data_IF_700505522793
#
_entry.id   IF_700505522793
#
_cell.length_a   1.000
_cell.length_b   1.000
_cell.length_c   1.000
_cell.angle_alpha   90.00
_cell.angle_beta   90.00
_cell.angle_gamma   90.00
#
_symmetry.space_group_name_H-M   'P 1'
#
loop_
_entity.id
_entity.type
_entity.pdbx_description
1 polymer ?
#
# COMPACT_ATOMS: atom_id res chain seq x y z
N UNK A 1 42.15 2.45 23.27
CA UNK A 1 41.39 2.49 23.88
C UNK A 1 40.16 1.84 23.14
N UNK A 2 39.55 0.45 23.40
CA UNK A 2 38.16 0.37 22.63
C UNK A 2 37.19 0.97 23.44
N UNK A 3 36.88 1.70 22.09
CA UNK A 3 35.21 2.31 22.04
C UNK A 3 34.70 1.44 22.76
N UNK A 4 33.85 1.46 23.97
CA UNK A 4 32.48 0.26 24.21
C UNK A 4 31.10 1.45 24.06
N UNK A 5 30.74 0.51 22.79
CA UNK A 5 29.13 0.83 21.88
C UNK A 5 28.29 1.13 23.32
N UNK A 6 27.80 2.41 23.21
CA UNK A 6 26.88 2.88 23.98
C UNK A 6 25.20 1.96 23.55
N UNK A 7 25.10 1.38 23.66
CA UNK A 7 23.77 0.77 23.43
C UNK A 7 22.69 1.45 24.06
N UNK A 8 21.79 2.41 23.35
CA UNK A 8 20.75 3.09 24.00
C UNK A 8 19.42 2.65 23.87
N UNK A 9 18.45 3.14 24.97
CA UNK A 9 17.25 2.97 25.17
C UNK A 9 16.52 3.13 23.61
N UNK A 10 16.92 4.09 22.82
CA UNK A 10 16.60 4.31 21.63
C UNK A 10 16.71 3.63 20.42
N UNK A 11 18.16 2.90 20.58
CA UNK A 11 18.45 1.90 19.82
C UNK A 11 17.74 0.33 19.62
N UNK A 12 17.37 -0.14 21.07
CA UNK A 12 16.64 -1.12 21.37
C UNK A 12 15.26 -0.99 20.84
N UNK A 13 14.24 0.14 20.54
CA UNK A 13 13.24 0.59 19.93
C UNK A 13 13.48 1.00 18.38
N UNK A 14 14.40 1.39 18.09
CA UNK A 14 14.68 0.81 16.27
C UNK A 14 14.99 -0.65 16.37
N UNK A 15 15.69 -1.61 16.65
CA UNK A 15 15.65 -2.80 16.12
C UNK A 15 14.81 -3.38 16.39
N UNK A 16 13.67 -3.63 17.34
CA UNK A 16 12.15 -3.75 17.48
C UNK A 16 11.53 -3.46 16.80
N UNK A 17 10.93 -1.84 16.07
CA UNK A 17 10.21 -1.29 15.04
C UNK A 17 10.70 -1.94 13.88
N UNK A 18 12.19 -2.23 13.53
CA UNK A 18 12.46 -2.96 11.80
C UNK A 18 12.28 -4.47 12.16
N UNK A 19 12.56 -5.49 13.20
CA UNK A 19 12.27 -6.76 13.51
C UNK A 19 10.75 -6.41 13.47
N UNK A 20 9.84 -6.01 13.46
CA UNK A 20 8.44 -5.97 13.93
C UNK A 20 7.65 -5.89 11.86
N UNK A 21 8.60 -5.13 11.31
CA UNK A 21 8.16 -4.44 10.08
C UNK A 21 8.78 -5.68 9.19
N UNK A 22 10.29 -6.33 9.57
CA UNK A 22 10.23 -7.27 9.07
C UNK A 22 9.69 -8.82 8.61
N UNK A 23 9.06 -9.27 9.90
CA UNK A 23 8.47 -10.23 9.83
C UNK A 23 6.53 -10.10 9.43
N UNK A 24 6.30 -8.86 9.41
CA UNK A 24 5.23 -8.55 8.59
C UNK A 24 5.27 -8.60 7.09
N UNK A 25 6.53 -8.11 6.52
CA UNK A 25 7.03 -8.35 5.17
C UNK A 25 7.04 -10.00 5.07
N UNK A 26 7.87 -11.03 5.66
CA UNK A 26 8.05 -12.23 5.45
C UNK A 26 6.73 -12.69 5.40
N UNK A 27 5.70 -12.64 6.44
CA UNK A 27 4.43 -12.62 6.28
C UNK A 27 3.32 -12.86 5.08
N UNK A 28 3.46 -11.44 4.56
CA UNK A 28 2.40 -10.82 3.93
C UNK A 28 3.47 -10.54 2.59
N UNK A 29 5.00 -10.00 2.00
CA UNK A 29 5.53 -10.22 1.04
C UNK A 29 5.48 -8.68 1.20
N UNK A 30 4.83 -7.80 1.76
CA UNK A 30 4.75 -6.44 1.61
C UNK A 30 4.18 -5.60 3.18
N UNK A 31 4.30 -4.52 3.19
CA UNK A 31 3.97 -3.27 4.30
C UNK A 31 2.16 -3.56 4.02
N UNK A 32 1.41 -4.17 5.07
CA UNK A 32 0.28 -4.31 5.61
C UNK A 32 -0.11 -2.44 6.06
N UNK A 33 -1.52 -2.25 4.99
CA UNK A 33 -1.82 -0.64 6.00
C UNK A 33 -2.85 -1.21 6.60
N UNK A 34 -2.97 -1.00 7.50
CA UNK A 34 -4.48 -1.22 8.71
C UNK A 34 -5.49 -0.10 8.24
N UNK A 35 -5.24 1.16 7.80
CA UNK A 35 -5.76 1.92 7.44
C UNK A 35 -6.49 2.54 6.48
N UNK A 36 -5.91 1.32 5.42
CA UNK A 36 -6.52 1.26 4.18
C UNK A 36 -8.12 1.50 3.81
N UNK A 37 -8.19 2.85 3.12
CA UNK A 37 -9.73 2.44 2.99
C UNK A 37 -10.09 1.57 1.79
N UNK A 38 -11.07 0.59 1.77
CA UNK A 38 -11.28 -0.42 0.85
C UNK A 38 -12.30 -0.05 -0.23
N UNK A 39 -12.19 0.13 -0.94
CA UNK A 39 -12.51 0.48 -2.44
C UNK A 39 -13.89 -0.45 -3.02
N UNK A 40 -14.46 -0.19 -2.70
CA UNK A 40 -15.84 -0.85 -3.52
C UNK A 40 -15.45 -1.61 -5.28
N UNK A 41 -15.66 -2.46 -5.39
CA UNK A 41 -15.33 -3.20 -6.15
C UNK A 41 -16.14 -2.96 -7.47
N UNK A 42 -17.07 -2.16 -7.58
CA UNK A 42 -18.11 -1.57 -8.65
C UNK A 42 -17.11 -1.33 -9.86
N UNK A 43 -17.51 -1.31 -10.99
CA UNK A 43 -16.78 -1.26 -12.25
C UNK A 43 -16.68 -0.07 -12.71
N UNK A 44 -17.63 1.15 -12.08
CA UNK A 44 -17.42 2.61 -12.39
C UNK A 44 -16.47 3.18 -11.63
N UNK A 45 -15.76 3.48 -11.53
CA UNK A 45 -15.33 4.57 -10.96
C UNK A 45 -14.61 5.84 -11.81
N UNK A 46 -16.09 7.04 -11.61
CA UNK A 46 -15.74 8.01 -12.10
C UNK A 46 -14.33 9.00 -11.87
N UNK A 47 -13.55 8.59 -11.06
CA UNK A 47 -12.53 9.56 -11.33
C UNK A 47 -11.20 8.72 -11.69
N UNK A 48 -11.43 7.34 -12.26
CA UNK A 48 -10.39 6.75 -12.71
C UNK A 48 -10.82 6.16 -14.35
N UNK A 49 -12.04 5.42 -14.41
CA UNK A 49 -12.45 5.14 -15.72
C UNK A 49 -13.65 6.61 -16.57
N UNK A 50 -13.34 7.11 -17.42
CA UNK A 50 -14.14 8.41 -17.85
C UNK A 50 -14.92 7.05 -18.99
N UNK A 51 -16.36 7.52 -19.13
CA UNK A 51 -17.27 7.36 -19.91
C UNK A 51 -16.85 6.83 -21.17
N UNK A 52 -15.33 7.20 -21.97
CA UNK A 52 -14.56 6.30 -22.91
C UNK A 52 -13.34 6.02 -23.06
N UNK A 53 -13.48 5.18 -21.89
CA UNK A 53 -12.00 4.57 -21.70
C UNK A 53 -12.14 2.79 -22.14
N UNK A 54 -13.01 2.24 -22.12
CA UNK A 54 -14.17 1.26 -22.11
C UNK A 54 -14.83 1.17 -23.51
N UNK A 55 -15.44 0.35 -23.71
CA UNK A 55 -16.51 -0.20 -24.45
C UNK A 55 -17.97 -0.76 -23.12
N UNK A 56 -18.62 0.51 -22.92
CA UNK A 56 -19.58 0.04 -21.93
C UNK A 56 -20.37 -0.39 -23.05
N UNK A 57 -21.71 -1.06 -22.46
CA UNK A 57 -22.33 -1.04 -23.27
C UNK A 57 -23.95 -0.49 -23.76
N UNK A 58 -23.40 1.05 -23.11
CA UNK A 58 -24.02 2.39 -23.59
C UNK A 58 -23.51 3.26 -24.10
N UNK A 59 -22.16 3.21 -24.37
CA UNK A 59 -21.18 3.90 -25.43
C UNK A 59 -21.63 3.72 -26.92
N UNK A 60 -22.88 4.35 -27.35
CA UNK A 60 -23.11 4.53 -28.63
C UNK A 60 -22.71 5.53 -28.97
N UNK A 61 -21.31 4.78 -30.21
CA UNK A 61 -20.01 5.64 -31.24
C UNK A 61 -21.42 6.12 -31.90
N UNK A 62 -21.03 7.56 -31.96
CA UNK A 62 -21.68 8.40 -32.79
C UNK A 62 -21.19 7.94 -34.35
N UNK A 63 -22.30 7.74 -35.37
CA UNK A 63 -22.10 7.20 -36.52
C UNK A 63 -21.81 8.05 -37.05
N UNK A 64 -20.39 7.93 -38.08
CA UNK A 64 -19.57 9.31 -38.81
C UNK A 64 -20.77 10.22 -39.85
#
# INVERSE_FOLDING_TARGET
>A
MKKKMKFTQEDYLKANRKASREEEIEKHGRPVSFNRIHVSKKVYNRKRIKAGDKNLPYLFEKAA
#
